data_IF_952052142939
#
_entry.id   IF_952052142939
#
_cell.length_a   1.000
_cell.length_b   1.000
_cell.length_c   1.000
_cell.angle_alpha   90.00
_cell.angle_beta   90.00
_cell.angle_gamma   90.00
#
_symmetry.space_group_name_H-M   'P 1'
#
loop_
_entity.id
_entity.type
_entity.pdbx_description
1 polymer ?
#
# COMPACT_ATOMS: atom_id res chain seq x y z
N UNK A 1 -21.59 31.83 -8.34
CA UNK A 1 -20.52 30.63 -9.42
C UNK A 1 -20.71 29.46 -9.77
N UNK A 2 -20.10 29.25 -10.66
CA UNK A 2 -20.34 27.92 -11.50
C UNK A 2 -18.88 26.93 -11.11
N UNK A 3 -19.36 26.31 -10.45
CA UNK A 3 -18.15 25.35 -10.33
C UNK A 3 -18.16 24.13 -11.23
N UNK A 4 -17.28 24.16 -11.93
CA UNK A 4 -17.27 22.97 -12.86
C UNK A 4 -16.80 21.52 -12.59
N UNK A 5 -17.24 20.27 -12.71
CA UNK A 5 -16.79 19.34 -12.32
C UNK A 5 -15.32 19.14 -13.40
N UNK A 6 -14.34 19.05 -13.23
CA UNK A 6 -13.23 19.02 -13.92
C UNK A 6 -11.95 18.28 -13.09
N UNK A 7 -11.83 16.96 -14.19
CA UNK A 7 -11.21 16.03 -13.86
C UNK A 7 -10.95 15.45 -12.63
N UNK A 8 -12.17 15.43 -12.17
CA UNK A 8 -12.88 13.93 -10.81
C UNK A 8 -12.80 12.87 -11.47
N UNK A 9 -11.41 12.36 -11.63
CA UNK A 9 -10.88 10.45 -12.38
C UNK A 9 -11.73 9.83 -10.96
N UNK A 10 -12.52 8.64 -11.39
CA UNK A 10 -12.56 7.43 -10.36
C UNK A 10 -11.42 6.61 -10.99
N UNK A 11 -11.05 6.38 -9.62
CA UNK A 11 -9.58 5.02 -9.29
C UNK A 11 -9.92 4.05 -8.53
N UNK A 12 -9.84 2.94 -9.28
CA UNK A 12 -10.11 1.66 -9.15
C UNK A 12 -9.02 0.73 -8.76
N UNK A 13 -8.69 -0.21 -8.43
CA UNK A 13 -8.10 -1.09 -7.57
C UNK A 13 -6.69 -0.95 -8.22
N UNK A 14 -5.99 -1.16 -9.70
CA UNK A 14 -5.29 -0.91 -9.82
C UNK A 14 -4.69 0.34 -9.74
N UNK A 15 -5.31 1.31 -9.75
CA UNK A 15 -4.89 2.54 -9.42
C UNK A 15 -4.15 2.95 -7.99
N UNK A 16 -5.00 2.01 -7.14
CA UNK A 16 -4.62 2.16 -5.74
C UNK A 16 -3.15 1.26 -5.46
N UNK A 17 -3.24 0.36 -6.21
CA UNK A 17 -1.89 -0.71 -6.32
C UNK A 17 -0.33 0.04 -6.35
N UNK A 18 -1.02 1.09 -7.95
CA UNK A 18 -0.06 2.02 -8.29
C UNK A 18 0.27 3.35 -7.46
N UNK A 19 -0.39 3.52 -7.06
CA UNK A 19 -0.35 4.38 -5.86
C UNK A 19 0.58 4.30 -4.97
N UNK A 20 -0.03 2.87 -4.26
CA UNK A 20 1.14 2.32 -2.94
C UNK A 20 2.46 2.04 -3.30
N UNK A 21 2.77 1.94 -4.75
CA UNK A 21 4.20 1.63 -5.56
C UNK A 21 4.86 2.85 -5.52
N UNK A 22 4.20 4.01 -5.82
CA UNK A 22 4.56 5.26 -5.93
C UNK A 22 4.89 5.45 -4.84
N UNK A 23 4.11 5.75 -3.63
CA UNK A 23 4.47 5.52 -2.34
C UNK A 23 5.73 5.38 -1.48
N UNK A 24 5.91 3.74 -2.26
CA UNK A 24 6.91 3.21 -1.22
C UNK A 24 8.52 3.88 -2.50
N UNK A 25 8.08 4.25 -3.48
CA UNK A 25 9.17 4.53 -4.20
C UNK A 25 9.80 5.64 -3.40
N UNK A 26 8.65 6.72 -3.29
CA UNK A 26 9.05 7.86 -2.19
C UNK A 26 9.30 7.77 -1.26
N UNK A 27 9.61 6.87 -0.30
CA UNK A 27 9.57 6.33 1.04
C UNK A 27 11.33 5.74 0.88
N UNK A 28 11.51 4.68 -0.12
CA UNK A 28 12.92 4.47 -0.30
C UNK A 28 14.11 5.84 -0.67
N UNK A 29 13.50 6.56 -1.57
CA UNK A 29 14.27 7.82 -1.66
C UNK A 29 13.77 9.11 -0.73
N UNK A 30 13.78 8.72 0.41
CA UNK A 30 13.45 9.80 1.28
C UNK A 30 14.80 10.40 2.38
N UNK A 31 16.10 9.87 1.40
CA UNK A 31 17.10 10.43 1.76
C UNK A 31 17.17 11.76 0.75
N UNK A 32 16.57 11.53 -0.08
CA UNK A 32 16.48 12.90 -1.13
C UNK A 32 15.56 13.98 -1.20
N UNK A 33 14.41 13.00 -1.34
CA UNK A 33 12.97 13.42 -1.13
C UNK A 33 12.59 14.07 0.15
N UNK A 34 12.51 15.10 0.73
CA UNK A 34 11.82 15.56 1.44
C UNK A 34 10.15 16.20 1.50
N UNK A 35 9.74 16.17 0.71
CA UNK A 35 8.27 16.67 0.17
C UNK A 35 7.77 16.17 -0.66
N UNK A 36 6.40 15.26 -0.57
CA UNK A 36 5.83 14.99 -1.89
C UNK A 36 4.65 15.73 -1.23
N UNK A 37 3.54 16.13 -2.29
CA UNK A 37 2.30 16.41 -2.56
C UNK A 37 1.60 15.29 -3.13
N UNK A 38 0.75 14.76 -2.85
CA UNK A 38 -0.51 14.25 -3.44
C UNK A 38 -1.05 15.12 -4.41
N UNK A 39 -1.45 15.94 -5.54
CA UNK A 39 -2.39 16.48 -6.49
C UNK A 39 -3.49 15.18 -6.47
N UNK A 40 -4.45 15.95 -6.58
CA UNK A 40 -5.10 16.75 -5.64
C UNK A 40 -5.80 16.12 -4.14
N UNK A 41 -6.02 16.93 -3.08
CA UNK A 41 -6.63 16.01 -2.00
C UNK A 41 -8.03 16.06 -1.94
N UNK A 42 -9.09 16.72 -2.49
CA UNK A 42 -10.63 16.58 -2.88
C UNK A 42 -11.01 17.27 -4.21
N UNK A 43 -11.58 16.27 -4.87
CA UNK A 43 -12.61 16.01 -6.06
C UNK A 43 -11.62 16.03 -7.18
N UNK A 44 -10.63 16.89 -7.02
CA UNK A 44 -9.82 17.07 -8.70
C UNK A 44 -8.59 15.96 -8.25
N UNK A 45 -8.75 14.81 -9.32
CA UNK A 45 -7.81 13.78 -9.22
C UNK A 45 -7.54 13.63 -7.78
N UNK A 46 -8.67 13.28 -6.69
CA UNK A 46 -7.89 13.16 -5.58
C UNK A 46 -8.54 11.90 -4.73
N UNK A 47 -7.97 11.42 -3.63
CA UNK A 47 -8.54 10.46 -2.92
C UNK A 47 -9.76 10.80 -2.13
N UNK A 48 -10.04 11.77 -2.22
CA UNK A 48 -11.30 12.06 -1.02
C UNK A 48 -12.64 12.82 -2.54
N UNK A 49 -13.57 12.26 -2.62
CA UNK A 49 -14.64 12.80 -3.41
C UNK A 49 -15.67 13.37 -1.97
N UNK A 50 -16.25 14.37 -2.84
CA UNK A 50 -17.55 15.24 -2.23
C UNK A 50 -18.61 15.52 -3.00
N UNK A 51 -19.57 15.35 -2.87
CA UNK A 51 -20.92 15.61 -3.66
C UNK A 51 -21.30 17.32 -2.91
N UNK A 52 -21.85 18.53 -3.57
CA UNK A 52 -22.50 19.79 -3.22
C UNK A 52 -23.67 19.29 -2.19
N UNK A 53 -24.01 19.65 -1.11
CA UNK A 53 -24.85 19.53 0.00
C UNK A 53 -24.94 18.03 -0.03
N UNK A 54 -23.98 17.18 -0.33
CA UNK A 54 -23.98 15.38 -0.53
C UNK A 54 -22.66 14.82 0.50
N UNK A 55 -22.61 13.31 0.63
CA UNK A 55 -21.65 12.84 1.56
C UNK A 55 -20.41 12.93 0.38
N UNK A 56 -19.18 12.74 1.88
CA UNK A 56 -17.93 12.37 0.96
C UNK A 56 -17.73 10.84 1.19
N UNK A 57 -16.83 10.76 0.56
CA UNK A 57 -16.14 8.72 -0.01
C UNK A 57 -14.87 8.95 0.02
N UNK A 58 -14.10 7.70 0.24
CA UNK A 58 -13.27 7.59 -0.29
C UNK A 58 -12.80 6.69 -1.38
N UNK A 59 -11.95 7.61 -1.92
CA UNK A 59 -11.49 6.89 -3.41
C UNK A 59 -11.00 5.19 -3.12
N UNK A 60 -10.22 4.55 -4.05
CA UNK A 60 -9.58 3.51 -3.70
C UNK A 60 -8.46 3.66 -3.01
N UNK A 61 -7.27 5.10 -4.11
CA UNK A 61 -6.30 5.59 -3.82
C UNK A 61 -6.07 6.17 -2.36
N UNK A 62 -7.00 6.29 -1.71
CA UNK A 62 -7.25 6.65 -0.58
C UNK A 62 -6.49 5.54 0.67
N UNK A 63 -6.72 4.58 0.84
CA UNK A 63 -6.20 3.59 1.07
C UNK A 63 -4.78 3.60 1.73
N UNK A 64 -3.94 3.20 0.75
CA UNK A 64 -2.44 3.48 0.77
C UNK A 64 -1.81 4.60 1.49
N UNK A 65 -2.13 5.45 1.00
CA UNK A 65 -1.93 6.83 1.05
C UNK A 65 -1.79 7.21 2.95
N UNK A 66 -3.57 7.03 3.34
CA UNK A 66 -3.75 7.34 4.90
C UNK A 66 -3.00 6.19 5.61
N UNK A 67 -2.75 5.39 5.14
CA UNK A 67 -2.05 4.13 6.02
C UNK A 67 -0.45 4.42 5.85
N UNK A 68 0.01 4.55 4.80
CA UNK A 68 1.55 4.78 4.80
C UNK A 68 1.45 6.51 5.32
N UNK A 69 0.74 7.27 5.62
CA UNK A 69 0.97 8.61 6.22
C UNK A 69 0.84 8.46 7.70
N UNK A 70 -0.04 7.14 8.43
CA UNK A 70 -0.13 6.81 9.95
C UNK A 70 1.18 6.25 10.09
N UNK A 71 1.70 4.95 9.25
CA UNK A 71 2.56 3.92 9.90
C UNK A 71 4.23 4.63 9.19
N UNK A 72 4.15 5.17 8.59
CA UNK A 72 5.58 5.52 7.91
C UNK A 72 6.53 6.45 9.18
N UNK A 73 6.69 5.99 10.07
CA UNK A 73 7.78 7.06 10.97
C UNK A 73 8.88 5.82 11.26
N UNK A 74 9.63 7.14 11.71
CA UNK A 74 11.12 6.65 12.08
C UNK A 74 11.88 6.79 11.25
N UNK A 75 12.60 5.48 11.04
CA UNK A 75 13.84 5.26 10.12
C UNK A 75 13.61 4.19 8.76
N UNK A 76 13.66 5.19 7.87
CA UNK A 76 13.87 4.37 6.59
C UNK A 76 14.26 2.79 6.56
N UNK A 77 14.24 1.92 6.24
CA UNK A 77 15.19 0.55 6.39
C UNK A 77 15.53 0.66 4.52
N UNK A 78 16.71 0.09 4.37
CA UNK A 78 17.32 -0.51 3.24
C UNK A 78 17.23 -1.90 3.44
N UNK A 79 15.99 -2.38 2.14
CA UNK A 79 16.07 -3.56 2.47
C UNK A 79 16.67 -4.05 1.00
N UNK A 80 17.28 -5.18 1.30
CA UNK A 80 17.76 -6.23 0.16
C UNK A 80 16.54 -7.27 -0.22
N UNK A 81 16.28 -6.96 -1.81
CA UNK A 81 15.08 -7.21 -2.11
C UNK A 81 15.30 -8.48 -3.54
N UNK A 82 14.60 -9.78 -3.60
CA UNK A 82 15.00 -10.61 -4.51
C UNK A 82 13.53 -11.06 -4.61
N UNK A 83 13.19 -10.83 -6.19
CA UNK A 83 11.98 -11.20 -6.27
C UNK A 83 11.52 -11.66 -7.55
N UNK A 84 10.72 -12.47 -8.21
CA UNK A 84 10.16 -12.85 -9.20
C UNK A 84 10.08 -11.63 -10.62
N UNK A 85 10.52 -11.79 -11.37
CA UNK A 85 10.31 -10.90 -12.18
C UNK A 85 8.89 -11.06 -12.96
N UNK A 86 8.25 -10.18 -13.86
CA UNK A 86 7.07 -10.11 -15.06
C UNK A 86 7.54 -9.15 -15.79
N UNK A 87 7.43 -9.46 -17.34
CA UNK A 87 7.74 -8.73 -18.54
C UNK A 87 6.43 -7.83 -18.97
N UNK A 88 7.20 -6.36 -18.82
CA UNK A 88 6.33 -5.19 -19.62
C UNK A 88 7.07 -4.42 -20.47
N UNK A 89 6.12 -4.13 -21.61
CA UNK A 89 6.77 -3.65 -22.98
C UNK A 89 7.84 -2.22 -22.46
N UNK A 90 8.07 -1.60 -22.16
CA UNK A 90 8.41 -0.55 -21.63
C UNK A 90 9.98 -0.41 -20.77
N UNK A 91 10.05 -1.22 -19.46
CA UNK A 91 10.90 -1.45 -18.72
C UNK A 91 11.62 -2.73 -19.10
N UNK A 92 10.97 -3.63 -19.39
CA UNK A 92 11.71 -5.49 -19.23
C UNK A 92 10.90 -6.18 -18.16
N UNK A 93 11.96 -7.05 -17.62
CA UNK A 93 11.64 -8.10 -16.28
C UNK A 93 11.98 -6.35 -15.28
N UNK A 94 10.52 -6.69 -14.61
CA UNK A 94 10.56 -5.81 -13.34
C UNK A 94 9.68 -6.52 -12.16
N UNK A 95 10.63 -6.35 -11.13
CA UNK A 95 9.96 -6.75 -9.76
C UNK A 95 8.60 -7.26 -9.54
N UNK A 96 8.21 -8.40 -9.22
CA UNK A 96 6.64 -8.69 -9.03
C UNK A 96 6.44 -7.80 -8.38
N UNK A 97 7.06 -8.12 -6.82
CA UNK A 97 6.84 -7.65 -5.40
C UNK A 97 7.97 -6.22 -5.44
N UNK A 98 7.23 -5.47 -4.50
CA UNK A 98 7.29 -3.83 -4.38
C UNK A 98 6.98 -4.05 -3.11
N UNK A 99 8.10 -3.30 -2.29
CA UNK A 99 8.35 -3.29 -0.73
C UNK A 99 9.68 -2.34 -0.29
N UNK A 100 8.91 -1.41 0.68
CA UNK A 100 9.74 -0.67 1.63
C UNK A 100 9.08 -0.84 2.95
N UNK A 101 10.26 -0.43 3.91
CA UNK A 101 10.15 -0.46 5.41
C UNK A 101 10.67 0.66 6.15
N UNK A 102 10.19 0.86 6.98
CA UNK A 102 10.58 2.09 8.60
C UNK A 102 10.48 1.62 9.56
N UNK A 103 10.93 1.52 10.33
CA UNK A 103 11.21 1.35 11.67
C UNK A 103 11.23 2.65 13.02
N UNK A 104 10.43 2.84 13.83
CA UNK A 104 10.46 3.33 14.90
C UNK A 104 10.62 3.05 15.93
N UNK A 105 12.10 3.29 16.03
CA UNK A 105 12.55 2.74 17.66
C UNK A 105 12.03 3.45 18.89
N UNK A 106 11.90 4.42 19.17
CA UNK A 106 10.44 4.59 20.11
C UNK A 106 9.49 3.79 20.26
N UNK A 107 9.23 3.25 19.72
CA UNK A 107 7.82 2.58 19.73
C UNK A 107 8.40 1.22 19.32
N UNK A 108 9.33 0.66 19.11
CA UNK A 108 9.97 -0.47 18.91
C UNK A 108 8.83 -1.38 17.58
N UNK A 109 8.17 -0.37 16.68
CA UNK A 109 7.11 -0.87 15.46
C UNK A 109 8.44 -0.66 14.52
N UNK A 110 8.38 -2.30 13.39
CA UNK A 110 8.24 -2.03 12.14
C UNK A 110 7.07 -2.11 11.35
N UNK A 111 7.15 -1.14 10.35
CA UNK A 111 6.00 -0.91 9.49
C UNK A 111 6.66 -1.67 7.99
N UNK A 112 5.93 -2.53 7.61
CA UNK A 112 6.51 -2.94 6.07
C UNK A 112 5.41 -2.86 4.86
N UNK A 113 5.39 -2.28 3.73
CA UNK A 113 5.05 -1.72 2.71
C UNK A 113 4.85 -2.52 1.56
N UNK A 114 3.96 -3.57 1.07
CA UNK A 114 4.19 -4.73 0.03
C UNK A 114 3.37 -4.06 -1.07
N UNK A 115 3.39 -4.46 -2.46
CA UNK A 115 2.78 -4.32 -3.45
C UNK A 115 3.21 -5.74 -4.39
N UNK A 116 1.92 -6.39 -4.82
CA UNK A 116 1.94 -7.47 -5.40
C UNK A 116 1.41 -6.64 -7.11
N UNK A 117 2.16 -6.66 -8.29
CA UNK A 117 2.01 -6.06 -9.39
C UNK A 117 1.67 -7.22 -10.27
N UNK A 118 1.77 -8.57 -10.09
CA UNK A 118 1.32 -9.48 -10.42
C UNK A 118 -0.43 -9.22 -10.83
N UNK A 119 -1.04 -9.76 -12.20
CA UNK A 119 -2.32 -9.65 -12.14
C UNK A 119 -3.07 -10.85 -12.09
N UNK A 120 -2.32 -12.35 -12.09
CA UNK A 120 -2.51 -13.58 -12.10
C UNK A 120 -2.55 -14.48 -10.38
N UNK A 121 -1.25 -14.47 -10.31
CA UNK A 121 -1.15 -14.74 -9.50
C UNK A 121 -0.80 -14.76 -8.02
N UNK A 122 -0.65 -15.31 -7.00
CA UNK A 122 -0.54 -14.66 -5.84
C UNK A 122 1.17 -14.62 -5.50
N UNK A 123 1.63 -14.33 -4.27
CA UNK A 123 3.33 -13.94 -3.91
C UNK A 123 3.27 -14.60 -2.92
N UNK A 124 4.24 -15.60 -2.36
CA UNK A 124 4.56 -15.81 -1.44
C UNK A 124 5.43 -15.04 -1.03
N UNK A 125 5.80 -14.62 0.32
CA UNK A 125 7.28 -13.81 0.80
C UNK A 125 7.75 -13.93 1.88
N UNK A 126 9.15 -14.12 2.40
CA UNK A 126 9.70 -13.99 3.51
C UNK A 126 10.44 -13.12 3.69
N UNK A 127 10.50 -13.03 4.88
CA UNK A 127 10.74 -11.63 4.95
C UNK A 127 11.99 -11.90 6.64
N UNK A 128 13.44 -11.93 5.93
CA UNK A 128 14.35 -11.86 6.96
C UNK A 128 14.28 -10.70 7.86
N UNK A 129 14.67 -10.82 9.41
CA UNK A 129 14.42 -9.70 10.12
C UNK A 129 16.09 -9.42 10.74
N UNK A 130 16.79 -9.13 9.94
CA UNK A 130 18.07 -9.78 10.43
C UNK A 130 18.45 -8.05 11.74
N UNK A 131 18.75 -8.78 13.34
CA UNK A 131 19.01 -7.51 14.09
C UNK A 131 17.38 -7.23 14.56
N UNK A 132 16.52 -7.72 14.23
CA UNK A 132 14.88 -7.71 15.08
C UNK A 132 14.29 -9.07 14.86
N UNK A 133 13.92 -9.07 16.53
CA UNK A 133 13.16 -10.21 17.09
C UNK A 133 11.60 -10.04 17.13
N UNK A 134 10.68 -10.63 16.03
CA UNK A 134 9.51 -9.76 16.13
C UNK A 134 8.57 -10.72 17.34
N UNK A 135 7.74 -9.92 17.96
CA UNK A 135 7.53 -9.79 19.31
C UNK A 135 5.87 -10.56 18.56
N UNK A 136 5.71 -9.73 17.64
CA UNK A 136 4.09 -9.73 17.20
C UNK A 136 3.73 -9.01 16.19
N UNK A 137 2.38 -9.44 15.10
CA UNK A 137 2.25 -9.21 14.15
C UNK A 137 0.89 -8.18 14.93
N UNK A 138 1.09 -6.63 14.56
CA UNK A 138 0.29 -5.59 15.23
C UNK A 138 -0.79 -5.50 14.51
N UNK A 139 -0.67 -5.70 12.98
CA UNK A 139 -1.36 -5.42 11.48
C UNK A 139 -0.91 -6.22 10.92
N UNK A 140 -1.83 -6.77 10.24
CA UNK A 140 -2.02 -7.28 8.60
C UNK A 140 -2.88 -6.73 7.47
N UNK A 141 -3.09 -5.56 6.67
CA UNK A 141 -4.43 -5.37 6.00
C UNK A 141 -3.47 -5.51 4.52
N UNK A 142 -4.65 -5.68 3.69
CA UNK A 142 -4.49 -6.01 2.62
C UNK A 142 -5.80 -4.91 1.38
N UNK A 143 -5.51 -4.57 0.46
CA UNK A 143 -6.09 -3.94 -0.39
C UNK A 143 -5.73 -4.84 -1.74
N UNK A 144 -7.01 -5.18 -2.44
CA UNK A 144 -7.14 -5.86 -3.46
C UNK A 144 -8.37 -6.07 -4.08
N UNK A 145 -8.67 -6.90 -5.52
CA UNK A 145 -9.94 -6.82 -5.77
C UNK A 145 -10.52 -7.73 -4.81
N UNK A 146 -11.87 -7.04 -4.61
CA UNK A 146 -13.16 -7.38 -3.68
C UNK A 146 -13.72 -8.92 -4.54
N UNK A 147 -14.43 -9.65 -4.14
CA UNK A 147 -15.34 -10.74 -4.39
C UNK A 147 -16.13 -10.07 -5.33
N UNK A 148 -16.26 -10.83 -6.29
CA UNK A 148 -16.99 -10.12 -7.78
C UNK A 148 -16.36 -9.01 -8.26
N UNK A 149 -15.80 -8.69 -7.91
CA UNK A 149 -14.93 -7.44 -8.71
C UNK A 149 -13.59 -7.87 -9.95
N UNK A 150 -13.23 -7.02 -10.07
CA UNK A 150 -12.54 -6.79 -10.90
C UNK A 150 -11.46 -5.74 -11.02
N UNK A 151 -10.08 -5.40 -11.97
CA UNK A 151 -8.81 -5.15 -11.20
C UNK A 151 -9.42 -3.19 -11.27
N UNK A 152 -10.53 -3.29 -12.03
CA UNK A 152 -11.22 -1.67 -12.47
C UNK A 152 -12.34 -1.72 -11.72
N UNK A 153 -12.09 -1.93 -10.33
CA UNK A 153 -13.67 -2.16 -9.53
C UNK A 153 -13.29 -0.77 -8.27
N UNK A 154 -13.91 0.22 -8.39
CA UNK A 154 -14.18 1.63 -7.81
C UNK A 154 -15.16 2.27 -6.72
N UNK A 155 -14.68 2.75 -5.78
CA UNK A 155 -15.45 3.08 -4.88
C UNK A 155 -16.60 4.23 -6.05
N UNK A 156 -17.38 4.05 -5.55
CA UNK A 156 -18.60 5.20 -5.70
C UNK A 156 -19.28 5.67 -4.87
N UNK A 157 -20.25 6.78 -5.23
CA UNK A 157 -20.84 7.30 -4.51
C UNK A 157 -22.43 6.54 -3.49
N UNK A 158 -22.85 5.92 -4.12
CA UNK A 158 -23.42 4.30 -4.09
C UNK A 158 -23.14 3.28 -3.26
N UNK A 159 -21.98 3.20 -3.57
CA UNK A 159 -21.12 2.37 -2.73
C UNK A 159 -19.82 2.61 -2.52
N UNK A 160 -19.61 3.40 -1.50
CA UNK A 160 -18.42 3.86 -1.12
C UNK A 160 -17.13 3.39 -0.28
N UNK A 161 -17.56 2.29 0.03
CA UNK A 161 -16.59 0.89 0.80
C UNK A 161 -16.61 -0.39 -0.05
N UNK A 162 -16.62 -0.51 -1.68
CA UNK A 162 -16.57 -1.63 -2.30
C UNK A 162 -15.57 -1.91 -1.96
N UNK A 163 -14.50 -0.86 -2.14
CA UNK A 163 -12.52 -1.49 -2.18
C UNK A 163 -12.13 -0.64 -1.15
N UNK A 164 -11.68 -1.46 -0.32
CA UNK A 164 -10.74 -1.02 1.42
C UNK A 164 -9.89 -2.08 1.47
N UNK A 165 -9.07 -1.60 2.62
CA UNK A 165 -8.36 -2.43 3.72
C UNK A 165 -9.08 -3.48 4.53
N UNK A 166 -8.95 -5.06 4.02
CA UNK A 166 -9.30 -6.02 4.96
C UNK A 166 -8.09 -6.83 5.84
N UNK A 167 -7.97 -7.56 6.62
CA UNK A 167 -7.28 -8.21 7.26
C UNK A 167 -6.75 -9.45 6.01
N UNK A 168 -5.25 -9.00 5.81
CA UNK A 168 -4.78 -10.12 5.29
C UNK A 168 -4.21 -10.90 6.25
N UNK A 169 -4.83 -12.40 5.83
CA UNK A 169 -5.22 -13.46 6.74
C UNK A 169 -3.55 -14.48 6.62
N UNK A 170 -2.93 -15.11 7.46
CA UNK A 170 -1.82 -16.15 7.42
C UNK A 170 -0.65 -15.12 7.46
N UNK A 171 -0.62 -13.80 7.77
CA UNK A 171 0.70 -13.01 8.05
C UNK A 171 1.34 -13.56 9.67
N UNK A 172 2.14 -14.18 9.42
CA UNK A 172 3.33 -14.82 10.22
C UNK A 172 4.09 -14.54 10.76
N UNK A 173 4.64 -13.87 12.42
CA UNK A 173 6.27 -13.70 12.25
C UNK A 173 6.68 -14.37 13.16
N UNK A 174 7.67 -15.05 13.24
CA UNK A 174 8.62 -15.82 14.59
C UNK A 174 9.65 -15.22 14.30
N UNK A 175 9.99 -14.79 15.75
CA UNK A 175 11.42 -14.44 16.06
C UNK A 175 12.25 -13.50 14.68
N UNK A 176 13.10 -13.89 14.24
CA UNK A 176 13.99 -13.04 13.18
C UNK A 176 13.15 -13.42 11.48
N UNK A 177 11.68 -14.11 11.51
CA UNK A 177 11.06 -13.99 9.98
C UNK A 177 9.51 -13.87 10.24
N UNK A 178 9.05 -13.01 8.64
CA UNK A 178 7.52 -12.76 8.44
C UNK A 178 7.36 -13.70 7.46
N UNK A 179 6.57 -14.68 7.47
CA UNK A 179 6.00 -15.04 6.43
C UNK A 179 4.24 -14.51 5.65
N UNK A 180 4.38 -14.24 4.63
CA UNK A 180 2.75 -14.02 4.29
C UNK A 180 2.45 -14.20 3.02
N UNK A 181 1.41 -14.00 2.08
CA UNK A 181 0.98 -14.68 1.09
C UNK A 181 0.10 -13.37 0.29
N UNK A 182 0.79 -12.59 -0.57
CA UNK A 182 0.09 -11.45 -1.49
C UNK A 182 -0.97 -11.77 -2.70
N UNK A 183 -1.99 -11.57 -2.20
CA UNK A 183 -2.65 -11.84 -3.48
C UNK A 183 -2.52 -11.38 -5.19
N UNK A 184 -2.94 -11.43 -6.04
CA UNK A 184 -2.47 -10.85 -7.34
C UNK A 184 -3.05 -9.02 -7.53
N UNK A 185 -2.60 -8.68 -7.73
CA UNK A 185 -2.93 -7.07 -7.99
C UNK A 185 -3.58 -6.80 -6.51
N UNK A 186 -2.16 -6.35 -5.58
CA UNK A 186 -2.73 -6.06 -3.60
C UNK A 186 -2.19 -5.13 -3.83
N UNK A 187 -2.01 -4.31 -2.46
CA UNK A 187 -1.28 -3.88 -1.81
C UNK A 187 -1.44 -3.70 -0.36
N UNK A 188 -0.43 -4.07 0.05
CA UNK A 188 -0.53 -4.65 1.62
C UNK A 188 0.54 -3.88 2.81
N UNK A 189 0.04 -3.96 3.94
CA UNK A 189 0.94 -3.12 5.13
C UNK A 189 0.99 -4.54 6.08
N UNK A 190 2.54 -4.81 6.71
CA UNK A 190 2.22 -5.40 8.44
C UNK A 190 2.80 -4.48 9.14
N UNK A 191 2.53 -4.12 10.49
CA UNK A 191 3.46 -4.23 11.09
C UNK A 191 3.52 -4.59 12.71
N UNK A 192 4.51 -4.73 12.82
CA UNK A 192 5.51 -5.27 13.83
C UNK A 192 6.06 -5.11 15.27
N UNK A 193 5.78 -5.96 16.19
CA UNK A 193 6.33 -5.66 17.53
C UNK A 193 7.54 -5.89 17.08
N UNK A 194 8.76 -5.14 17.60
CA UNK A 194 10.12 -5.83 17.46
C UNK A 194 11.08 -5.60 18.65
N UNK A 195 12.03 -6.16 18.88
CA UNK A 195 12.83 -6.28 20.03
C UNK A 195 14.05 -5.98 18.85
N UNK A 196 14.80 -5.11 19.38
CA UNK A 196 16.70 -5.16 18.90
C UNK A 196 17.57 -6.29 19.24
N UNK A 197 18.03 -6.59 18.53
CA UNK A 197 18.97 -8.04 19.05
C UNK A 197 19.97 -7.67 18.98
#
# INVERSE_FOLDING_TARGET
>A
REHPRVIEDKYNVTDAVVVGTLLNSLLRHGDRVKIANQAQLVNVIAPILSEENGPAWKQTIFHPFARMAELAKGQILRLSVDSDKYENARFGGTDLVDVSATWNEETGRVALFFANRGLEEAADVEVALRGFDARRVVRAEVLEIPEGGDRFTANTQSNPNQVGLKPLEGAKANGSELRLTLPALSWAVVELEVVKN
#
